data_IF_240092333628
#
_entry.id   IF_240092333628
#
_cell.length_a   1.000
_cell.length_b   1.000
_cell.length_c   1.000
_cell.angle_alpha   90.00
_cell.angle_beta   90.00
_cell.angle_gamma   90.00
#
_symmetry.space_group_name_H-M   'P 1'
#
loop_
_entity.id
_entity.type
_entity.pdbx_description
1 polymer ?
#
# COMPACT_ATOMS: atom_id res chain seq x y z
N UNK A 1 -2.34 0.31 -7.93
CA UNK A 1 -3.99 0.90 -7.19
C UNK A 1 -3.86 2.41 -6.39
N UNK A 2 -2.67 2.27 -5.52
CA UNK A 2 -2.74 2.95 -4.84
C UNK A 2 -2.83 4.70 -5.49
N UNK A 3 -1.71 4.87 -6.30
CA UNK A 3 -1.66 6.77 -6.86
C UNK A 3 -3.40 6.49 -7.62
N UNK A 4 -4.29 5.62 -8.49
CA UNK A 4 -5.10 5.71 -9.57
C UNK A 4 -6.19 6.47 -8.33
N UNK A 5 -6.12 5.61 -7.09
CA UNK A 5 -7.42 5.94 -6.02
C UNK A 5 -6.68 7.38 -5.20
N UNK A 6 -5.94 7.52 -4.84
CA UNK A 6 -5.49 8.81 -4.64
C UNK A 6 -5.55 9.55 -5.26
N UNK A 7 -5.33 9.62 -6.64
CA UNK A 7 -5.94 10.86 -7.64
C UNK A 7 -7.23 11.13 -7.98
N UNK A 8 -8.05 9.91 -7.91
CA UNK A 8 -9.57 10.10 -7.52
C UNK A 8 -10.14 10.67 -5.92
N UNK A 9 -9.46 10.72 -4.87
CA UNK A 9 -9.79 11.48 -4.11
C UNK A 9 -9.05 12.89 -4.59
N UNK A 10 -8.12 13.32 -4.86
CA UNK A 10 -7.73 14.71 -4.90
C UNK A 10 -8.91 15.23 -5.58
N UNK A 11 -9.30 14.43 -7.13
CA UNK A 11 -10.45 15.21 -7.96
C UNK A 11 -11.73 15.21 -7.11
N UNK A 12 -11.89 14.51 -5.90
CA UNK A 12 -12.97 14.95 -5.05
C UNK A 12 -13.90 13.41 -5.48
N UNK A 13 -13.70 12.62 -6.22
CA UNK A 13 -14.18 11.61 -6.58
C UNK A 13 -14.79 10.20 -5.73
N UNK A 14 -14.01 10.24 -4.68
CA UNK A 14 -13.87 9.69 -3.84
C UNK A 14 -13.66 10.33 -2.40
N UNK A 15 -13.81 10.03 -1.45
CA UNK A 15 -13.24 10.76 0.13
C UNK A 15 -12.32 10.13 0.45
N UNK A 16 -11.34 10.70 1.54
CA UNK A 16 -9.75 10.04 1.71
C UNK A 16 -10.43 8.48 2.91
N UNK A 17 -11.14 8.86 3.46
CA UNK A 17 -12.13 7.77 4.27
C UNK A 17 -12.32 7.00 3.42
N UNK A 18 -13.04 7.08 2.60
CA UNK A 18 -13.89 6.00 1.38
C UNK A 18 -12.67 4.92 1.23
N UNK A 19 -11.51 5.90 0.82
CA UNK A 19 -10.32 5.18 -0.45
C UNK A 19 -9.58 3.64 0.53
N UNK A 20 -9.77 4.25 2.46
CA UNK A 20 -8.96 3.81 3.43
C UNK A 20 -9.92 2.32 3.47
N UNK A 21 -11.23 2.44 3.61
CA UNK A 21 -11.78 1.38 3.98
C UNK A 21 -11.96 0.05 2.95
N UNK A 22 -12.07 0.86 1.55
CA UNK A 22 -11.86 0.03 0.08
C UNK A 22 -10.68 -0.63 0.30
N UNK A 23 -8.98 -0.16 0.49
CA UNK A 23 -8.33 -0.67 0.63
C UNK A 23 -7.48 -1.38 1.70
N UNK A 24 -7.78 -1.06 2.81
CA UNK A 24 -7.61 -1.38 3.89
C UNK A 24 -8.42 -2.13 4.95
N UNK A 25 -9.24 -1.56 5.11
CA UNK A 25 -10.30 -2.04 5.93
C UNK A 25 -11.14 -3.20 5.58
N UNK A 26 -11.71 -3.27 4.50
CA UNK A 26 -12.73 -4.11 3.86
C UNK A 26 -12.02 -5.54 3.74
N UNK A 27 -10.65 -5.23 2.93
CA UNK A 27 -10.31 -6.38 3.00
C UNK A 27 -9.77 -7.25 3.80
N UNK A 28 -9.28 -6.32 4.68
CA UNK A 28 -8.57 -6.75 5.96
C UNK A 28 -9.69 -7.62 6.54
N UNK A 29 -10.84 -7.25 6.45
CA UNK A 29 -12.27 -7.92 7.39
C UNK A 29 -12.56 -9.38 6.68
N UNK A 30 -12.66 -9.09 5.31
CA UNK A 30 -12.97 -10.19 3.99
C UNK A 30 -12.12 -11.59 4.71
N UNK A 31 -10.86 -10.93 4.21
CA UNK A 31 -10.06 -12.35 5.03
C UNK A 31 -9.68 -12.71 6.33
N UNK A 32 -10.01 -11.92 6.99
CA UNK A 32 -10.08 -12.78 8.82
C UNK A 32 -8.97 -12.16 9.50
N UNK A 33 -8.26 -10.86 9.03
CA UNK A 33 -7.08 -9.72 9.36
C UNK A 33 -7.49 -8.84 10.28
N UNK A 34 -8.85 -8.50 10.19
CA UNK A 34 -9.05 -7.79 11.16
C UNK A 34 -9.39 -7.76 12.64
N UNK A 35 -8.83 -6.86 13.72
CA UNK A 35 -8.48 -5.88 13.73
C UNK A 35 -6.60 -5.80 13.80
N UNK A 36 -5.74 -6.72 13.36
CA UNK A 36 -4.39 -6.38 13.19
C UNK A 36 -3.82 -6.09 12.03
N UNK A 37 -4.81 -5.72 10.67
CA UNK A 37 -4.57 -5.34 9.88
C UNK A 37 -5.73 -4.22 9.04
N UNK A 38 -5.27 -3.42 8.40
CA UNK A 38 -5.98 -2.44 8.10
C UNK A 38 -6.29 -1.62 8.47
N UNK A 39 -6.27 -0.58 9.88
CA UNK A 39 -6.04 0.24 10.28
C UNK A 39 -4.83 0.68 11.01
N UNK A 40 -4.70 1.96 11.26
CA UNK A 40 -3.75 2.24 12.01
C UNK A 40 -4.45 2.36 13.13
N UNK A 41 -3.67 1.86 14.50
CA UNK A 41 -4.04 1.56 15.56
C UNK A 41 -3.49 0.96 17.02
N UNK A 42 -3.45 1.03 18.02
CA UNK A 42 -2.32 0.46 19.18
C UNK A 42 -2.99 -1.14 19.11
N UNK A 43 -2.08 -1.93 19.47
CA UNK A 43 -2.31 -3.42 18.93
C UNK A 43 -2.36 -3.57 16.89
N UNK A 44 -2.62 -3.23 16.32
CA UNK A 44 -1.95 -3.66 15.24
C UNK A 44 -0.96 -3.55 14.28
N UNK A 45 -0.37 -3.87 13.23
CA UNK A 45 0.71 -4.09 12.91
C UNK A 45 1.34 -2.85 11.79
N UNK A 46 1.89 -2.35 12.16
CA UNK A 46 3.06 -1.34 12.07
C UNK A 46 3.01 -1.06 10.40
N UNK A 47 2.12 -1.47 9.47
CA UNK A 47 2.19 -1.27 7.89
C UNK A 47 1.90 0.01 7.25
N UNK A 48 2.56 0.90 6.89
CA UNK A 48 2.69 1.98 6.33
C UNK A 48 2.62 2.16 5.02
N UNK A 49 2.42 3.08 4.04
CA UNK A 49 2.82 3.62 3.08
C UNK A 49 2.51 5.21 3.27
N UNK A 50 3.97 5.92 2.90
CA UNK A 50 3.95 7.37 2.53
C UNK A 50 3.72 7.89 1.68
N UNK A 51 2.74 8.53 1.03
CA UNK A 51 2.60 8.98 -0.60
C UNK A 51 2.55 10.90 -0.81
N UNK A 52 3.22 10.70 -1.85
CA UNK A 52 3.10 12.44 -2.17
C UNK A 52 1.90 12.65 -2.64
N UNK A 53 1.14 13.72 -2.35
CA UNK A 53 0.01 13.87 -2.85
C UNK A 53 -0.23 15.41 -3.33
N UNK A 54 1.42 16.29 -3.15
CA UNK A 54 1.27 17.80 -3.97
C UNK A 54 1.61 17.41 -5.21
N UNK A 55 2.36 16.40 -5.54
CA UNK A 55 3.16 16.40 -6.64
C UNK A 55 2.85 15.42 -7.86
N UNK A 56 1.98 16.18 -9.00
CA UNK A 56 1.99 15.15 -9.89
C UNK A 56 2.80 14.80 -10.49
N UNK A 57 2.82 13.77 -11.19
CA UNK A 57 4.02 12.64 -11.94
C UNK A 57 2.94 12.06 -13.59
N UNK A 58 3.87 11.86 -14.42
CA UNK A 58 3.56 11.06 -15.52
C UNK A 58 4.04 9.47 -15.17
N UNK A 59 2.84 8.46 -15.17
CA UNK A 59 3.30 7.21 -14.99
C UNK A 59 4.47 7.15 -16.10
N UNK A 60 5.33 6.24 -16.12
CA UNK A 60 6.23 5.36 -16.92
C UNK A 60 5.91 4.13 -16.38
N UNK A 61 6.20 3.10 -17.09
CA UNK A 61 5.89 1.93 -17.33
C UNK A 61 7.43 1.72 -16.63
N UNK A 62 8.77 2.43 -17.30
CA UNK A 62 9.89 1.60 -16.79
C UNK A 62 10.59 1.89 -15.61
N UNK A 63 10.02 2.80 -14.84
CA UNK A 63 10.00 2.82 -13.48
C UNK A 63 9.38 2.20 -12.58
N UNK A 64 8.89 1.08 -13.17
CA UNK A 64 8.06 0.29 -12.27
C UNK A 64 9.47 -1.12 -11.38
N UNK A 65 8.84 -1.54 -10.84
CA UNK A 65 9.99 -2.58 -9.89
C UNK A 65 9.12 -3.62 -10.25
N UNK A 66 8.59 -3.73 -10.95
CA UNK A 66 7.69 -5.23 -11.05
C UNK A 66 8.68 -5.93 -12.23
N UNK A 67 8.68 -7.21 -12.36
CA UNK A 67 9.12 -8.08 -13.55
C UNK A 67 8.34 -8.09 -14.79
N UNK A 68 6.95 -7.66 -14.69
CA UNK A 68 5.72 -7.70 -15.68
C UNK A 68 6.39 -5.90 -15.86
N UNK A 69 6.79 -5.34 -15.86
CA UNK A 69 6.80 -3.36 -16.04
C UNK A 69 6.79 -3.34 -17.43
N UNK A 70 7.47 -4.30 -18.52
CA UNK A 70 7.08 -4.02 -19.66
C UNK A 70 5.99 -4.63 -20.12
N UNK A 71 4.99 -5.62 -19.79
CA UNK A 71 3.63 -6.20 -20.28
C UNK A 71 2.54 -5.38 -20.05
N UNK A 72 2.52 -3.65 -18.93
CA UNK A 72 1.63 -3.62 -18.51
C UNK A 72 1.90 -1.90 -18.83
N UNK A 73 1.77 -1.88 -19.95
CA UNK A 73 1.91 -0.20 -20.40
C UNK A 73 0.46 0.28 -20.20
N UNK A 74 -0.56 -0.24 -19.75
CA UNK A 74 -2.12 0.12 -19.77
C UNK A 74 -1.95 2.06 -19.07
N UNK A 75 -1.54 2.30 -18.18
CA UNK A 75 -1.13 3.09 -17.39
C UNK A 75 -0.34 3.85 -17.54
N UNK A 76 0.70 3.65 -19.01
CA UNK A 76 1.90 4.91 -19.37
C UNK A 76 1.18 6.20 -19.32
N UNK A 77 1.70 7.24 -19.49
CA UNK A 77 1.05 8.55 -20.17
C UNK A 77 -0.07 9.32 -19.02
N UNK A 78 -0.39 8.18 -17.89
CA UNK A 78 -1.35 8.84 -16.91
C UNK A 78 -0.75 9.86 -15.76
N UNK A 79 -1.40 10.71 -16.02
CA UNK A 79 -1.18 11.70 -14.79
C UNK A 79 -1.63 11.56 -13.34
N UNK A 80 -1.00 11.71 -12.58
CA UNK A 80 -1.05 10.67 -11.31
C UNK A 80 -0.54 11.65 -9.88
N UNK A 81 -1.26 11.57 -8.47
CA UNK A 81 -0.70 12.09 -7.48
C UNK A 81 -0.86 10.68 -6.48
N UNK A 82 -0.08 10.98 -5.51
CA UNK A 82 0.26 9.57 -4.61
C UNK A 82 1.05 8.77 -4.82
N UNK A 83 2.32 9.48 -5.36
CA UNK A 83 3.54 8.66 -5.70
C UNK A 83 4.21 7.55 -4.32
N UNK A 84 4.45 6.73 -4.09
CA UNK A 84 4.90 6.10 -2.91
C UNK A 84 6.30 6.63 -2.45
N UNK A 85 6.42 6.81 -1.40
CA UNK A 85 7.94 7.65 -1.20
C UNK A 85 8.25 6.91 -0.44
N UNK A 86 7.27 6.19 0.81
CA UNK A 86 8.06 5.33 1.73
C UNK A 86 7.19 4.19 2.01
N UNK A 87 7.63 3.19 1.83
CA UNK A 87 6.77 1.71 2.87
C UNK A 87 7.17 1.02 3.53
N UNK A 88 6.40 1.01 5.05
CA UNK A 88 7.11 0.37 6.05
C UNK A 88 5.95 -0.64 6.03
N UNK A 89 7.11 -2.02 6.97
CA UNK A 89 6.46 -3.31 6.82
C UNK A 89 6.72 -3.65 8.33
N UNK A 90 5.28 -3.65 9.67
CA UNK A 90 5.81 -3.98 11.00
C UNK A 90 6.83 -3.19 11.44
N UNK A 91 6.80 -1.39 10.58
CA UNK A 91 7.64 -0.82 11.85
C UNK A 91 9.27 -1.06 11.20
N UNK A 92 9.33 -1.96 9.83
CA UNK A 92 10.75 -1.52 9.23
C UNK A 92 10.22 -0.78 7.90
N UNK A 93 11.29 0.29 7.72
CA UNK A 93 11.47 0.43 6.08
C UNK A 93 11.68 -0.27 5.05
N UNK A 94 11.10 -0.65 4.32
CA UNK A 94 11.24 -1.38 3.34
C UNK A 94 11.57 -0.61 2.09
N UNK A 95 10.97 0.66 1.52
CA UNK A 95 11.26 1.31 0.62
C UNK A 95 11.19 2.57 1.51
N UNK A 96 12.37 3.25 1.04
CA UNK A 96 12.89 4.61 1.56
C UNK A 96 13.14 5.50 -0.01
N UNK A 97 12.79 6.58 -0.39
CA UNK A 97 12.42 7.73 -1.31
C UNK A 97 12.37 6.43 -2.89
N UNK A 98 11.41 5.83 -2.68
CA UNK A 98 11.30 4.91 -3.16
C UNK A 98 12.56 4.11 -4.13
N UNK A 99 13.53 4.06 -3.03
CA UNK A 99 14.71 2.82 -3.27
C UNK A 99 13.91 2.19 -1.88
N UNK A 100 14.09 0.60 -2.43
CA UNK A 100 13.87 -0.85 -2.37
C UNK A 100 15.31 -0.93 -1.21
N UNK A 101 14.87 -1.54 0.05
CA UNK A 101 16.15 -2.01 0.84
C UNK A 101 16.01 -3.63 0.46
N UNK A 102 17.40 -3.87 -0.04
CA UNK A 102 17.69 -5.11 -0.51
C UNK A 102 17.65 -6.17 0.95
N UNK A 103 18.29 -5.56 1.94
CA UNK A 103 18.41 -6.24 2.99
C UNK A 103 16.62 -6.49 3.87
N UNK A 104 16.01 -6.39 3.81
CA UNK A 104 14.41 -6.37 3.91
C UNK A 104 14.16 -7.71 3.15
N UNK A 105 15.01 -8.55 2.39
CA UNK A 105 14.33 -9.78 1.84
C UNK A 105 13.87 -10.93 2.84
N UNK A 106 12.86 -11.65 2.49
CA UNK A 106 12.81 -12.42 3.62
C UNK A 106 11.62 -11.81 4.79
N UNK A 107 11.76 -10.33 4.71
CA UNK A 107 11.21 -10.05 6.19
C UNK A 107 9.30 -10.06 6.16
N UNK A 108 9.09 -10.59 5.01
CA UNK A 108 7.51 -10.52 4.59
C UNK A 108 6.88 -11.77 5.79
N UNK A 109 5.99 -11.86 6.19
CA UNK A 109 5.30 -13.09 7.04
C UNK A 109 3.98 -13.05 6.63
N UNK A 110 3.65 -14.61 6.01
CA UNK A 110 2.46 -15.43 5.90
C UNK A 110 1.28 -15.17 6.93
N UNK A 111 0.04 -14.16 6.72
CA UNK A 111 -1.41 -14.01 7.44
C UNK A 111 -2.47 -15.04 7.24
N UNK A 112 -2.56 -15.94 7.97
CA UNK A 112 -3.83 -16.46 8.18
C UNK A 112 -4.88 -15.88 8.79
N UNK A 113 -5.83 -16.09 8.34
CA UNK A 113 -7.25 -15.95 8.79
C UNK A 113 -7.21 -16.24 10.56
N UNK A 114 -7.80 -15.07 10.98
CA UNK A 114 -8.13 -15.69 12.71
C UNK A 114 -6.71 -15.32 13.78
N UNK A 115 -5.85 -14.70 12.63
CA UNK A 115 -4.63 -14.66 13.29
C UNK A 115 -4.85 -13.26 14.28
N UNK A 116 -4.55 -13.71 15.66
CA UNK A 116 -5.54 -12.45 17.06
C UNK A 116 -5.78 -13.07 17.73
N UNK A 117 -7.11 -14.00 17.48
CA UNK A 117 -7.93 -14.47 18.68
C UNK A 117 -7.40 -15.47 19.86
N UNK A 118 -6.26 -15.00 20.08
CA UNK A 118 -6.08 -15.70 21.06
C UNK A 118 -5.19 -17.36 21.11
N UNK A 119 -5.36 -17.62 19.82
CA UNK A 119 -4.13 -18.81 19.68
C UNK A 119 -3.05 -18.88 19.53
N UNK A 120 -1.86 -19.20 20.80
CA UNK A 120 -0.85 -19.27 20.47
C UNK A 120 -1.23 -20.71 20.29
N UNK A 121 0.18 -20.72 19.03
CA UNK A 121 0.58 -22.20 18.66
C UNK A 121 1.89 -22.59 19.29
#
# INVERSE_FOLDING_TARGET
TLPLMLTAVRDGKLSMRRMVELLCENPARVFGLWPRKGAIRVGGDADYVIADMKNEYTVNNKDFVTHSRDTSPMYNGFRLVGKPLHTIVRGRIIMKNRVIDDSAEGWGKVMLPGWGSGRTA
#
